data_IF_824477858042
#
_entry.id   IF_824477858042
#
_cell.length_a   1.000
_cell.length_b   1.000
_cell.length_c   1.000
_cell.angle_alpha   90.00
_cell.angle_beta   90.00
_cell.angle_gamma   90.00
#
_symmetry.space_group_name_H-M   'P 1'
#
loop_
_entity.id
_entity.type
_entity.pdbx_description
1 polymer ?
#
# COMPACT_ATOMS: atom_id res chain seq x y z
N UNK A 1 7.76 5.91 -0.17
CA UNK A 1 7.23 5.70 1.14
C UNK A 1 6.02 4.12 0.73
N UNK A 2 6.58 3.34 1.52
CA UNK A 2 5.70 2.42 1.51
C UNK A 2 4.82 3.20 2.66
N UNK A 3 3.28 3.53 2.13
CA UNK A 3 2.44 4.14 3.17
C UNK A 3 1.59 2.94 3.90
N UNK A 4 2.08 2.55 4.76
CA UNK A 4 1.18 2.04 5.58
C UNK A 4 0.11 2.76 6.43
N UNK A 5 -1.17 2.81 5.90
CA UNK A 5 -2.43 3.58 6.36
C UNK A 5 -2.92 2.74 7.06
N UNK A 6 -3.71 2.66 8.70
CA UNK A 6 -4.51 2.33 9.05
C UNK A 6 -6.17 3.52 9.26
N UNK A 7 -7.49 2.89 9.44
CA UNK A 7 -8.46 3.80 9.44
C UNK A 7 -9.37 2.77 9.88
N UNK A 8 -9.93 3.32 11.19
CA UNK A 8 -10.79 2.95 12.19
C UNK A 8 -11.96 4.14 12.40
N UNK A 9 -12.64 2.60 11.60
CA UNK A 9 -14.53 3.21 11.99
C UNK A 9 -15.15 3.47 13.22
N UNK A 10 -16.30 4.10 12.91
CA UNK A 10 -17.15 4.12 14.33
C UNK A 10 -18.54 5.23 13.39
N UNK A 11 -19.79 4.32 13.82
CA UNK A 11 -20.84 4.84 13.81
C UNK A 11 -20.62 5.97 14.79
N UNK A 12 -21.15 7.29 14.41
CA UNK A 12 -20.55 8.30 15.57
C UNK A 12 -19.85 9.39 15.72
N UNK A 13 -18.66 8.89 15.22
CA UNK A 13 -17.58 10.00 14.91
C UNK A 13 -16.67 9.41 13.75
N UNK A 14 -16.21 10.70 13.06
CA UNK A 14 -15.39 10.60 11.67
C UNK A 14 -14.22 9.56 11.67
N UNK A 15 -13.96 8.79 10.69
CA UNK A 15 -13.10 7.86 10.60
C UNK A 15 -11.59 8.45 11.38
N UNK A 16 -11.07 7.75 12.19
CA UNK A 16 -9.66 7.93 12.13
C UNK A 16 -8.45 7.92 10.83
N UNK A 17 -8.17 8.40 10.92
CA UNK A 17 -6.94 8.29 9.64
C UNK A 17 -5.88 8.34 10.06
N UNK A 18 -5.12 6.75 9.89
CA UNK A 18 -3.91 6.83 10.65
C UNK A 18 -2.63 6.37 9.60
N UNK A 19 -1.78 7.02 9.95
CA UNK A 19 -0.09 6.47 8.61
C UNK A 19 0.42 6.17 9.18
N UNK A 20 1.63 5.59 8.70
CA UNK A 20 3.05 5.51 8.69
C UNK A 20 3.95 5.37 7.72
N UNK A 21 4.96 6.08 8.42
CA UNK A 21 5.89 6.56 7.01
C UNK A 21 7.30 5.81 7.46
N UNK A 22 7.24 4.80 7.67
CA UNK A 22 8.48 3.67 8.58
C UNK A 22 8.83 3.90 9.82
N UNK A 23 7.81 4.14 10.76
CA UNK A 23 8.47 4.63 12.09
C UNK A 23 7.75 2.85 13.20
N UNK A 24 7.84 2.90 14.39
CA UNK A 24 7.13 2.00 14.62
C UNK A 24 5.68 2.22 15.64
N UNK A 25 5.45 3.20 15.13
CA UNK A 25 3.69 3.73 15.26
C UNK A 25 2.96 4.27 14.13
N UNK A 26 1.59 4.55 14.33
CA UNK A 26 1.13 5.51 13.31
C UNK A 26 1.00 6.68 13.97
N UNK A 27 0.80 7.94 12.92
CA UNK A 27 0.78 8.78 13.24
C UNK A 27 -0.74 9.46 12.89
N UNK A 28 -1.36 9.96 13.90
CA UNK A 28 -2.44 10.45 13.38
C UNK A 28 -2.39 12.09 12.33
N UNK A 29 -3.54 11.99 11.08
CA UNK A 29 -3.20 12.77 10.51
C UNK A 29 -4.67 13.85 10.99
N UNK A 30 -4.19 14.95 11.94
CA UNK A 30 -5.43 15.35 12.63
C UNK A 30 -6.56 16.20 11.63
N UNK A 31 -5.44 17.30 10.15
CA UNK A 31 -5.40 17.91 9.20
C UNK A 31 -6.26 17.45 8.40
N UNK A 32 -6.76 15.55 8.23
CA UNK A 32 -7.06 15.25 7.44
C UNK A 32 -8.54 14.27 8.42
N UNK A 33 -9.52 15.35 9.09
CA UNK A 33 -10.50 15.30 9.78
C UNK A 33 -11.25 15.09 8.01
N UNK A 34 -11.92 13.88 7.91
CA UNK A 34 -13.64 14.03 7.02
C UNK A 34 -14.26 14.77 7.30
N UNK A 35 -14.81 15.02 8.35
CA UNK A 35 -15.95 16.08 8.99
C UNK A 35 -15.57 17.58 8.43
N UNK A 36 -14.11 17.96 8.43
CA UNK A 36 -14.01 19.03 8.26
C UNK A 36 -13.38 19.61 6.36
N UNK A 37 -13.82 18.20 5.68
CA UNK A 37 -13.60 18.57 3.84
C UNK A 37 -14.94 19.17 3.37
N UNK A 38 -14.07 19.94 1.98
CA UNK A 38 -15.39 20.08 1.38
C UNK A 38 -15.87 19.55 0.64
N UNK A 39 -15.49 18.17 0.46
CA UNK A 39 -15.55 17.24 -0.30
C UNK A 39 -17.12 16.31 0.35
N UNK A 40 -18.25 16.33 -0.29
CA UNK A 40 -19.42 15.61 -0.53
C UNK A 40 -19.10 14.79 0.11
N UNK A 41 -18.71 13.48 -0.35
CA UNK A 41 -18.14 11.70 -0.07
C UNK A 41 -17.62 12.01 1.35
N UNK A 42 -16.55 13.08 1.70
CA UNK A 42 -16.07 13.27 2.87
C UNK A 42 -16.47 13.36 4.25
N UNK A 43 -17.84 14.58 4.16
CA UNK A 43 -18.64 15.14 5.27
C UNK A 43 -19.40 14.13 5.76
N UNK A 44 -20.56 13.31 4.07
CA UNK A 44 -21.04 12.22 4.32
C UNK A 44 -20.23 10.90 5.86
N UNK A 45 -19.13 10.63 5.11
CA UNK A 45 -18.48 9.30 5.89
C UNK A 45 -17.80 10.50 7.08
N UNK A 46 -17.72 11.45 7.25
CA UNK A 46 -17.12 12.16 8.79
C UNK A 46 -18.71 12.08 9.67
N UNK A 47 -19.59 12.08 9.36
CA UNK A 47 -20.83 12.01 10.24
C UNK A 47 -21.09 10.94 10.82
N UNK A 48 -20.20 9.67 10.70
CA UNK A 48 -19.96 8.25 10.80
C UNK A 48 -20.46 7.63 10.14
N UNK A 49 -19.51 5.93 9.98
CA UNK A 49 -19.93 4.90 8.89
C UNK A 49 -20.40 3.43 9.87
N UNK A 50 -21.26 2.53 8.56
CA UNK A 50 -21.51 1.54 8.90
C UNK A 50 -20.56 0.15 9.08
N UNK A 51 -19.37 0.54 7.89
CA UNK A 51 -18.76 -0.14 7.61
C UNK A 51 -17.61 0.43 6.56
N UNK A 52 -16.50 -0.42 5.71
CA UNK A 52 -15.91 0.57 5.13
C UNK A 52 -14.15 -0.10 5.00
N UNK A 53 -13.56 0.10 4.10
CA UNK A 53 -12.35 -0.45 3.52
C UNK A 53 -11.30 0.68 2.98
N UNK A 54 -10.38 0.60 3.32
CA UNK A 54 -9.16 1.35 2.66
C UNK A 54 -7.96 0.56 2.01
N UNK A 55 -8.27 0.88 1.16
CA UNK A 55 -7.80 0.13 -0.32
C UNK A 55 -7.44 0.83 -1.43
N UNK A 56 -6.38 0.81 -2.73
CA UNK A 56 -5.84 0.68 -3.79
C UNK A 56 -7.23 0.11 -4.49
N UNK A 57 -8.46 1.45 -4.69
CA UNK A 57 -9.24 1.16 -6.19
C UNK A 57 -8.77 1.27 -7.09
N UNK A 58 -8.03 2.25 -7.70
CA UNK A 58 -7.86 2.90 -8.53
C UNK A 58 -5.89 2.56 -8.98
N UNK A 59 -5.61 1.62 -8.79
CA UNK A 59 -4.27 1.33 -8.78
C UNK A 59 -3.06 2.20 -9.12
N UNK A 60 -3.00 3.22 -8.79
CA UNK A 60 -2.14 4.11 -8.06
C UNK A 60 -1.13 4.13 -7.14
N UNK A 61 -1.44 3.06 -6.26
CA UNK A 61 -0.82 2.70 -4.97
C UNK A 61 -0.54 3.89 -4.45
N UNK A 62 -2.15 4.45 -4.19
CA UNK A 62 -2.47 5.49 -2.91
C UNK A 62 -3.52 4.74 -2.76
N UNK A 63 -3.80 4.81 -1.14
CA UNK A 63 -4.82 4.38 -0.58
C UNK A 63 -6.13 5.29 -0.71
N UNK A 64 -7.26 4.36 -1.16
CA UNK A 64 -8.28 4.93 -1.41
C UNK A 64 -9.36 4.66 0.40
N UNK A 65 -9.93 5.85 0.41
CA UNK A 65 -11.51 5.04 1.25
C UNK A 65 -12.22 4.65 0.77
N UNK A 66 -13.04 3.50 0.63
CA UNK A 66 -14.47 3.31 0.23
C UNK A 66 -14.93 3.02 1.79
N UNK A 67 -16.50 3.63 1.76
CA UNK A 67 -17.46 3.28 3.10
C UNK A 67 -18.62 3.09 3.24
N UNK A 68 -19.49 2.99 3.73
CA UNK A 68 -20.95 2.52 3.60
C UNK A 68 -21.49 4.30 4.81
N UNK A 69 -22.20 5.22 4.51
CA UNK A 69 -22.35 6.11 5.54
C UNK A 69 -24.01 5.72 6.33
N UNK A 70 -24.02 6.63 6.83
CA UNK A 70 -25.25 6.26 7.95
C UNK A 70 -26.61 6.15 7.12
N UNK A 71 -26.27 6.81 5.88
CA UNK A 71 -27.44 6.67 4.93
C UNK A 71 -27.75 5.24 4.24
N UNK A 72 -26.95 4.34 4.41
CA UNK A 72 -26.61 3.11 3.74
C UNK A 72 -26.40 3.28 2.15
N UNK A 73 -25.48 4.57 1.98
CA UNK A 73 -25.12 4.93 0.28
C UNK A 73 -23.51 4.42 0.37
N UNK A 74 -22.69 3.47 -0.78
CA UNK A 74 -21.73 3.73 -0.93
C UNK A 74 -20.35 4.98 -0.97
N UNK A 75 -20.00 5.12 -0.78
CA UNK A 75 -19.19 6.44 -0.79
C UNK A 75 -17.43 6.39 -1.22
N UNK A 76 -17.10 6.96 -2.01
CA UNK A 76 -15.83 6.71 -2.30
C UNK A 76 -14.73 7.80 -1.93
N UNK A 77 -13.50 7.94 -1.27
CA UNK A 77 -12.31 8.81 -1.97
C UNK A 77 -11.46 8.80 -2.41
N UNK A 78 -10.93 8.92 -3.24
CA UNK A 78 -9.31 8.62 -4.13
C UNK A 78 -8.33 9.68 -3.46
N UNK A 79 -7.61 8.85 -3.03
CA UNK A 79 -5.91 9.85 -2.35
C UNK A 79 -5.30 10.45 -3.26
N UNK A 80 -4.79 11.02 -3.09
CA UNK A 80 -4.52 11.92 -4.02
C UNK A 80 -2.83 11.54 -4.12
N UNK A 81 -2.45 11.13 -5.52
CA UNK A 81 -0.74 11.63 -5.75
C UNK A 81 -0.37 12.68 -6.44
N UNK A 82 0.57 13.82 -5.83
CA UNK A 82 1.62 14.33 -7.06
C UNK A 82 1.99 13.54 -7.96
N UNK A 83 1.19 13.78 -9.44
CA UNK A 83 1.98 12.78 -10.42
C UNK A 83 1.49 11.34 -10.40
N UNK A 84 1.24 10.85 -11.26
CA UNK A 84 1.41 9.51 -11.53
C UNK A 84 2.44 8.97 -11.72
N UNK A 85 2.57 8.10 -10.37
CA UNK A 85 4.15 7.48 -9.98
C UNK A 85 4.22 6.24 -10.89
N UNK A 86 4.75 6.52 -12.11
CA UNK A 86 4.97 5.78 -13.22
C UNK A 86 5.91 4.72 -12.87
N UNK A 87 6.73 4.31 -11.82
CA UNK A 87 7.71 3.79 -11.62
C UNK A 87 6.83 2.78 -10.71
N UNK A 88 6.76 1.29 -10.79
CA UNK A 88 5.98 -0.28 -10.33
C UNK A 88 7.18 -1.64 -10.09
N UNK A 89 7.17 -2.08 -9.41
CA UNK A 89 7.95 -3.14 -9.60
C UNK A 89 6.88 -4.74 -9.28
N UNK A 90 6.20 -5.56 -9.88
CA UNK A 90 5.28 -6.44 -9.40
C UNK A 90 6.11 -7.58 -9.32
N UNK A 91 6.34 -8.26 -8.04
CA UNK A 91 7.66 -9.20 -7.61
C UNK A 91 6.69 -10.41 -7.78
N UNK A 92 6.18 -11.37 -8.55
CA UNK A 92 5.72 -12.67 -8.34
C UNK A 92 6.94 -13.81 -7.77
N UNK A 93 6.36 -15.15 -7.21
CA UNK A 93 7.37 -16.02 -6.85
C UNK A 93 6.98 -17.03 -8.84
N UNK A 94 8.14 -17.51 -8.83
CA UNK A 94 8.23 -18.57 -9.69
C UNK A 94 7.57 -19.78 -9.53
N UNK A 95 6.77 -20.48 -10.27
CA UNK A 95 5.99 -21.69 -9.81
C UNK A 95 6.78 -22.74 -9.39
N UNK A 96 8.03 -22.77 -9.20
CA UNK A 96 8.86 -23.81 -8.36
C UNK A 96 8.99 -23.52 -6.71
N UNK A 97 8.35 -22.28 -6.01
CA UNK A 97 8.30 -22.48 -5.03
C UNK A 97 6.64 -22.03 -4.51
N UNK A 98 6.42 -23.66 -3.55
CA UNK A 98 5.35 -23.52 -3.38
C UNK A 98 5.02 -22.75 -2.40
N UNK A 99 5.71 -22.31 -1.18
CA UNK A 99 5.72 -21.16 -0.08
C UNK A 99 5.80 -19.69 -0.53
N UNK A 100 4.85 -18.70 0.74
CA UNK A 100 5.33 -17.77 0.17
C UNK A 100 6.60 -17.50 0.60
N UNK A 101 6.93 -15.87 0.38
CA UNK A 101 8.37 -15.24 0.67
C UNK A 101 7.81 -13.95 1.42
N UNK A 102 8.65 -13.70 2.01
CA UNK A 102 8.85 -11.71 2.74
C UNK A 102 9.81 -11.53 1.94
N UNK A 103 9.89 -10.49 1.03
CA UNK A 103 11.26 -9.65 0.47
C UNK A 103 11.02 -8.60 1.24
N UNK A 104 12.49 -8.32 1.17
CA UNK A 104 12.82 -6.98 1.50
C UNK A 104 13.35 -6.00 0.28
N UNK A 105 12.76 -4.81 -0.03
CA UNK A 105 13.19 -4.08 -0.77
C UNK A 105 13.51 -3.10 -0.76
N UNK A 106 14.72 -2.66 -1.18
CA UNK A 106 15.43 -1.08 -1.42
C UNK A 106 15.99 -0.67 -2.53
N UNK A 107 16.38 0.83 -2.46
CA UNK A 107 16.10 1.29 -3.39
C UNK A 107 17.47 2.36 -3.32
N UNK A 108 18.83 2.00 -3.91
CA UNK A 108 19.76 2.09 -3.49
C UNK A 108 20.24 1.71 -1.90
N UNK A 109 20.42 3.14 -1.28
CA UNK A 109 20.84 2.73 0.14
C UNK A 109 19.38 2.68 0.71
N UNK A 110 18.16 3.39 0.09
CA UNK A 110 16.91 3.35 0.89
C UNK A 110 15.74 2.25 1.10
N UNK A 111 16.04 1.66 2.44
CA UNK A 111 14.48 0.46 2.34
C UNK A 111 13.57 1.38 2.40
N UNK A 112 12.61 0.18 0.99
CA UNK A 112 11.21 0.80 0.84
C UNK A 112 10.61 0.16 1.84
N UNK A 113 10.40 -1.27 2.11
CA UNK A 113 9.70 -2.09 2.90
C UNK A 113 9.78 -3.61 2.84
N UNK A 114 8.92 -4.09 3.23
CA UNK A 114 9.09 -6.09 3.48
C UNK A 114 7.78 -5.76 2.90
N UNK A 115 7.63 -7.13 1.95
CA UNK A 115 6.23 -7.66 0.97
C UNK A 115 6.30 -9.23 1.38
N UNK A 116 5.29 -9.71 1.60
CA UNK A 116 4.48 -10.89 1.44
C UNK A 116 4.41 -11.30 0.21
N UNK A 117 4.51 -12.38 -0.71
CA UNK A 117 5.05 -12.75 -2.59
C UNK A 117 4.34 -13.91 -2.10
N UNK A 118 3.27 -14.42 -2.28
CA UNK A 118 2.91 -15.56 -2.37
C UNK A 118 2.34 -16.20 -3.53
N UNK A 119 2.10 -17.78 -3.63
CA UNK A 119 2.02 -18.69 -4.86
C UNK A 119 0.76 -18.00 -5.72
N UNK A 120 0.71 -17.72 -6.64
CA UNK A 120 -0.66 -17.00 -7.92
C UNK A 120 -0.92 -15.35 -6.84
N UNK A 121 -0.44 -14.82 -6.47
CA UNK A 121 -0.92 -13.33 -5.62
C UNK A 121 0.51 -12.58 -5.95
N UNK A 122 0.88 -12.44 -6.70
CA UNK A 122 2.20 -11.00 -6.83
C UNK A 122 2.24 -10.03 -6.00
N UNK A 123 3.20 -9.36 -5.71
CA UNK A 123 3.36 -8.28 -4.62
C UNK A 123 3.35 -6.75 -5.48
N UNK A 124 2.72 -5.86 -5.63
CA UNK A 124 2.65 -4.77 -6.35
C UNK A 124 3.97 -3.57 -5.43
N UNK A 125 5.33 -3.04 -6.44
CA UNK A 125 5.89 -2.25 -4.89
C UNK A 125 5.92 -1.54 -6.05
N UNK A 126 5.83 -0.29 -5.30
CA UNK A 126 5.70 1.65 -5.34
C UNK A 126 7.12 1.87 -5.49
N UNK A 127 7.71 2.38 -6.81
CA UNK A 127 9.16 3.47 -6.68
C UNK A 127 8.62 4.63 -6.48
N UNK A 128 9.33 5.40 -5.40
CA UNK A 128 9.56 6.76 -5.30
C UNK A 128 10.25 7.97 -6.98
N UNK A 129 10.98 7.07 -7.49
CA UNK A 129 11.41 7.05 -8.66
C UNK A 129 11.95 5.61 -9.59
N UNK A 130 12.74 6.25 -10.77
CA UNK A 130 13.21 5.17 -11.32
C UNK A 130 14.96 4.88 -10.41
N UNK A 131 15.59 3.71 -10.82
CA UNK A 131 16.39 2.96 -10.56
C UNK A 131 16.57 1.74 -10.01
N UNK A 132 17.92 1.23 -9.33
CA UNK A 132 18.03 -0.54 -8.99
C UNK A 132 17.74 -0.51 -7.78
N UNK A 133 16.38 -1.69 -8.02
CA UNK A 133 16.17 -2.16 -6.88
C UNK A 133 16.90 -3.78 -6.51
N UNK A 134 17.02 -3.51 -4.90
CA UNK A 134 17.09 -4.75 -4.52
C UNK A 134 16.47 -5.34 -4.05
N UNK A 135 16.00 -6.49 -4.28
CA UNK A 135 14.83 -7.59 -3.48
C UNK A 135 15.73 -8.43 -2.76
N UNK A 136 15.31 -8.50 -1.19
CA UNK A 136 16.10 -9.28 -0.46
C UNK A 136 15.32 -10.42 -0.16
N UNK A 137 15.14 -11.87 0.22
CA UNK A 137 14.43 -13.19 0.55
C UNK A 137 15.53 -13.74 1.17
N UNK A 138 14.60 -15.03 2.13
CA UNK A 138 15.52 -16.03 2.45
C UNK A 138 14.26 -17.42 1.91
N UNK A 139 14.97 -17.97 1.06
CA UNK A 139 14.78 -19.39 0.53
C UNK A 139 13.85 -19.98 2.02
N UNK A 140 13.17 -21.32 1.72
CA UNK A 140 12.80 -21.93 2.64
C UNK A 140 13.80 -23.15 3.52
N UNK A 141 14.78 -23.34 2.29
CA UNK A 141 15.96 -24.00 2.93
C UNK A 141 17.09 -22.77 3.59
N UNK A 142 16.12 -21.76 4.05
CA UNK A 142 17.21 -20.68 4.71
C UNK A 142 18.44 -19.88 4.17
N UNK A 143 18.39 -20.35 2.63
CA UNK A 143 19.92 -19.33 1.99
C UNK A 143 19.09 -18.17 1.59
N UNK A 144 19.94 -17.31 1.81
CA UNK A 144 19.66 -15.78 1.56
C UNK A 144 19.81 -15.16 0.12
N UNK A 145 18.86 -14.88 -0.56
CA UNK A 145 18.89 -14.50 -1.51
C UNK A 145 18.84 -12.80 -1.95
N UNK A 146 19.84 -12.39 -2.63
CA UNK A 146 19.47 -10.96 -3.34
C UNK A 146 19.61 -11.06 -4.69
N UNK A 147 18.59 -10.13 -5.63
CA UNK A 147 17.81 -10.22 -7.09
C UNK A 147 17.81 -8.48 -7.26
N UNK A 148 18.48 -8.12 -8.08
CA UNK A 148 18.50 -6.84 -8.67
C UNK A 148 17.79 -6.96 -9.38
N UNK A 149 16.98 -5.49 -9.97
CA UNK A 149 16.40 -5.63 -11.15
C UNK A 149 16.52 -4.04 -10.93
N UNK A 150 17.01 -3.12 -12.51
CA UNK A 150 16.45 -1.60 -12.78
C UNK A 150 15.04 -1.77 -13.31
N UNK A 151 14.50 -0.34 -12.82
CA UNK A 151 13.04 0.12 -12.84
C UNK A 151 13.37 1.18 -13.44
N UNK A 152 13.44 1.49 -15.28
CA UNK A 152 13.04 2.79 -15.38
C UNK A 152 11.31 2.84 -16.36
N UNK A 153 10.37 1.99 -15.84
CA UNK A 153 8.97 1.82 -16.37
C UNK A 153 8.55 0.97 -15.37
N UNK A 154 7.37 0.46 -15.73
CA UNK A 154 6.38 -0.31 -14.98
C UNK A 154 7.15 -1.60 -15.15
N UNK A 155 6.85 -2.80 -14.39
CA UNK A 155 8.26 -3.72 -14.47
C UNK A 155 7.36 -4.86 -13.69
N UNK A 156 7.67 -6.46 -14.34
CA UNK A 156 7.84 -7.54 -13.21
C UNK A 156 9.18 -8.31 -13.15
N UNK A 157 8.79 -8.79 -12.29
CA UNK A 157 9.85 -9.71 -12.08
C UNK A 157 9.38 -11.09 -10.78
N UNK A 158 10.18 -11.95 -11.31
CA UNK A 158 9.90 -13.83 -10.75
C UNK A 158 11.33 -13.45 -10.05
N UNK A 159 10.59 -14.27 -8.67
CA UNK A 159 11.50 -14.55 -7.43
C UNK A 159 11.74 -16.44 -7.43
N UNK A 160 12.74 -17.01 -7.40
CA UNK A 160 13.27 -18.14 -7.35
C UNK A 160 14.04 -18.32 -6.58
N UNK A 161 14.36 -19.36 -6.40
CA UNK A 161 16.05 -20.43 -5.81
C UNK A 161 17.17 -19.27 -6.44
#
# INVERSE_FOLDING_TARGET
>A
MSRQAAVFFSDKASPGLYFNRGFACFGIARTLSLADSSLPAAQAIGEGQQAGAMVDLNGDLVPDLLAVDRQGQVRYLLGAAPAARRFHLTAGLDGSLGSPLTVSVALGQRHLGMYVVRPGEPASIALPRAGRVDLSWKTPEGTSTVKQVTVVSPGKVKLGR
#
